data_IF_717164291600
#
_entry.id   IF_717164291600
#
_cell.length_a   1.000
_cell.length_b   1.000
_cell.length_c   1.000
_cell.angle_alpha   90.00
_cell.angle_beta   90.00
_cell.angle_gamma   90.00
#
_symmetry.space_group_name_H-M   'P 1'
#
loop_
_entity.id
_entity.type
_entity.pdbx_description
1 polymer ?
#
# COMPACT_ATOMS: atom_id res chain seq x y z
N UNK A 1 9.40 -8.11 -18.12
CA UNK A 1 8.02 -8.90 -17.72
C UNK A 1 7.93 -7.97 -16.96
N UNK A 2 6.31 -7.50 -16.82
CA UNK A 2 6.00 -6.79 -15.83
C UNK A 2 5.99 -6.97 -14.48
N UNK A 3 6.63 -5.90 -13.47
CA UNK A 3 6.66 -6.44 -12.29
C UNK A 3 5.12 -6.78 -11.55
N UNK A 4 4.82 -7.46 -10.50
CA UNK A 4 3.81 -7.60 -9.74
C UNK A 4 3.19 -5.67 -9.30
N UNK A 5 2.39 -5.46 -9.51
CA UNK A 5 1.98 -4.16 -8.44
C UNK A 5 1.43 -4.53 -7.68
N UNK A 6 1.92 -3.84 -6.22
CA UNK A 6 0.79 -3.87 -4.51
C UNK A 6 0.75 -2.23 -4.25
N UNK A 7 -0.27 -2.02 -4.00
CA UNK A 7 -0.76 -0.96 -3.35
C UNK A 7 -1.08 -1.28 -1.33
N UNK A 8 -0.21 -0.57 -1.34
CA UNK A 8 -0.02 -0.34 0.53
C UNK A 8 -0.97 0.66 0.66
N UNK A 9 -1.50 -0.13 1.70
CA UNK A 9 -3.22 0.98 2.72
C UNK A 9 -2.51 0.85 4.26
N UNK A 10 -2.08 1.93 4.57
CA UNK A 10 -1.38 1.42 5.89
C UNK A 10 -2.77 2.02 7.12
N UNK A 11 -3.51 2.53 6.97
CA UNK A 11 -4.50 2.71 7.44
C UNK A 11 -4.15 3.67 8.77
N UNK A 12 -4.43 3.38 10.06
CA UNK A 12 -3.98 4.11 11.60
C UNK A 12 -3.38 3.58 12.46
N UNK A 13 -3.23 4.34 13.33
CA UNK A 13 -2.57 3.73 14.51
C UNK A 13 -0.80 3.19 14.37
N UNK A 14 -0.80 1.95 14.57
CA UNK A 14 0.47 1.35 14.42
C UNK A 14 0.62 0.51 12.80
N UNK A 15 -0.12 0.78 12.32
CA UNK A 15 -0.42 0.26 10.62
C UNK A 15 1.03 1.05 10.26
N UNK A 16 0.42 2.19 10.18
CA UNK A 16 1.65 3.01 9.62
C UNK A 16 3.01 3.01 9.86
N UNK A 17 2.94 2.88 11.07
CA UNK A 17 4.70 2.30 11.78
C UNK A 17 5.38 0.79 11.15
N UNK A 18 4.05 -0.33 11.46
CA UNK A 18 4.62 -1.95 10.30
C UNK A 18 4.56 -1.77 9.03
N UNK A 19 3.93 -1.06 8.27
CA UNK A 19 3.48 -0.72 7.15
C UNK A 19 5.43 -0.02 6.46
N UNK A 20 5.74 0.84 6.82
CA UNK A 20 7.16 1.13 7.09
C UNK A 20 8.10 0.00 6.39
N UNK A 21 8.13 -1.06 7.97
CA UNK A 21 8.88 -1.85 8.05
C UNK A 21 8.93 -2.84 6.59
N UNK A 22 7.82 -3.12 6.32
CA UNK A 22 6.96 -4.11 5.17
C UNK A 22 7.48 -3.61 3.83
N UNK A 23 7.69 -2.28 3.62
CA UNK A 23 8.21 -1.62 2.51
C UNK A 23 9.97 -2.11 2.61
N UNK A 24 10.70 -2.04 3.48
CA UNK A 24 12.06 -2.27 3.73
C UNK A 24 12.17 -3.70 3.58
N UNK A 25 11.13 -4.67 3.60
CA UNK A 25 11.44 -6.28 3.28
C UNK A 25 11.30 -6.19 1.71
N UNK A 26 9.70 -5.57 1.48
CA UNK A 26 9.81 -5.56 -0.20
C UNK A 26 11.04 -5.08 -1.13
N UNK A 27 11.90 -3.81 -0.09
CA UNK A 27 13.20 -3.61 -1.31
C UNK A 27 14.24 -4.24 -0.52
N UNK A 28 14.66 -4.79 0.18
CA UNK A 28 15.69 -5.96 0.66
C UNK A 28 14.86 -7.21 -0.64
N UNK A 29 14.08 -7.69 -0.99
CA UNK A 29 13.88 -8.32 -2.05
C UNK A 29 14.06 -8.68 -3.08
N UNK A 30 13.85 -6.98 -3.55
CA UNK A 30 14.11 -6.25 -4.91
C UNK A 30 15.90 -6.69 -5.02
N UNK A 31 16.69 -6.06 -4.19
CA UNK A 31 17.94 -5.73 -4.07
C UNK A 31 18.91 -7.17 -4.11
N UNK A 32 18.38 -7.98 -3.08
CA UNK A 32 19.02 -9.51 -2.88
C UNK A 32 18.14 -10.88 -3.64
N UNK A 33 17.13 -10.61 -4.29
CA UNK A 33 16.51 -11.63 -4.50
C UNK A 33 16.24 -11.55 -6.06
N UNK A 34 16.13 -10.47 -6.81
CA UNK A 34 15.42 -9.95 -8.01
C UNK A 34 14.31 -9.62 -8.04
N UNK A 35 13.75 -9.66 -7.26
CA UNK A 35 12.19 -9.98 -6.87
C UNK A 35 11.77 -8.68 -6.65
N UNK A 36 11.68 -7.89 -7.92
CA UNK A 36 11.31 -6.54 -7.93
C UNK A 36 9.14 -6.31 -7.48
N UNK A 37 8.89 -5.39 -7.24
CA UNK A 37 7.39 -4.81 -7.20
C UNK A 37 7.30 -3.46 -7.63
N UNK A 38 6.08 -3.12 -8.52
CA UNK A 38 5.71 -1.73 -8.39
C UNK A 38 4.71 -1.41 -7.62
N UNK A 39 5.59 -0.46 -6.30
CA UNK A 39 4.58 -0.55 -5.07
C UNK A 39 4.23 1.08 -5.37
N UNK A 40 2.85 0.79 -4.77
CA UNK A 40 1.99 2.77 -4.42
C UNK A 40 1.52 1.98 -3.09
N UNK A 41 1.05 3.76 -2.94
CA UNK A 41 0.26 3.86 -1.25
C UNK A 41 -0.95 4.79 -1.58
N UNK A 42 -1.39 4.73 -0.69
CA UNK A 42 -2.68 5.53 -0.34
C UNK A 42 -3.95 5.23 0.81
N UNK A 43 -4.29 6.13 1.12
CA UNK A 43 -5.58 6.53 2.37
C UNK A 43 -6.51 5.45 2.53
N UNK A 44 -6.85 5.08 4.03
CA UNK A 44 -8.13 3.91 4.29
C UNK A 44 -8.03 4.16 5.87
N UNK A 45 -9.31 4.18 6.29
CA UNK A 45 -9.86 4.47 7.50
C UNK A 45 -9.85 5.62 8.22
N UNK A 46 -9.53 5.95 9.19
CA UNK A 46 -9.14 7.19 10.01
C UNK A 46 -8.72 8.35 9.41
N UNK A 47 -7.33 7.88 8.46
CA UNK A 47 -6.26 8.93 7.68
C UNK A 47 -6.83 9.06 6.64
N UNK A 48 -7.86 8.58 5.99
CA UNK A 48 -8.77 9.13 4.48
C UNK A 48 -9.90 9.80 5.16
N UNK A 49 -10.96 9.31 6.33
CA UNK A 49 -11.92 10.38 7.00
C UNK A 49 -11.19 11.35 6.97
N UNK A 50 -10.23 11.70 7.73
CA UNK A 50 -9.83 12.98 8.03
C UNK A 50 -9.23 13.92 7.09
N UNK A 51 -8.63 13.33 5.65
CA UNK A 51 -8.58 14.03 4.47
C UNK A 51 -9.66 14.35 3.45
N UNK A 52 -10.39 13.31 3.52
CA UNK A 52 -11.52 13.11 2.20
C UNK A 52 -12.96 13.21 2.69
N UNK A 53 -13.33 12.79 4.36
CA UNK A 53 -14.60 12.92 4.88
C UNK A 53 -14.87 11.46 4.48
N UNK A 54 -14.58 10.80 4.38
CA UNK A 54 -15.11 9.14 4.08
C UNK A 54 -13.96 8.40 4.23
N UNK A 55 -13.95 7.25 4.51
CA UNK A 55 -13.38 5.93 5.20
C UNK A 55 -12.35 5.32 3.67
N UNK A 56 -13.09 5.15 2.90
CA UNK A 56 -12.33 5.10 1.97
C UNK A 56 -12.69 5.82 0.81
N UNK A 57 -11.78 6.76 0.03
CA UNK A 57 -12.47 7.28 -1.28
C UNK A 57 -12.00 6.56 -2.18
N UNK A 58 -13.20 7.09 -3.72
CA UNK A 58 -13.30 6.16 -4.66
C UNK A 58 -12.33 5.94 -5.49
N UNK A 59 -11.27 7.02 -5.28
CA UNK A 59 -10.03 7.05 -6.24
C UNK A 59 -9.14 5.71 -5.82
N UNK A 60 -8.98 5.35 -4.13
CA UNK A 60 -8.12 4.41 -3.69
C UNK A 60 -8.97 2.84 -3.67
N UNK A 61 -10.02 3.29 -3.89
CA UNK A 61 -11.39 1.81 -4.10
C UNK A 61 -10.86 1.26 -5.72
N UNK A 62 -10.85 2.24 -6.61
CA UNK A 62 -10.40 2.26 -8.08
C UNK A 62 -9.25 1.62 -7.90
N UNK A 63 -7.92 2.05 -7.30
CA UNK A 63 -6.71 1.47 -7.45
C UNK A 63 -6.57 0.25 -6.84
N UNK A 64 -7.03 -0.27 -5.88
CA UNK A 64 -7.47 -1.04 -5.46
C UNK A 64 -7.89 -2.40 -6.07
N UNK A 65 -8.71 -1.94 -6.98
CA UNK A 65 -9.06 -3.11 -7.82
C UNK A 65 -8.16 -2.96 -9.42
N UNK A 66 -7.31 -2.14 -9.34
CA UNK A 66 -6.26 -2.55 -10.92
C UNK A 66 -4.94 -3.01 -10.55
N UNK A 67 -4.73 -2.67 -9.08
CA UNK A 67 -3.38 -3.48 -8.46
C UNK A 67 -3.57 -5.35 -8.68
N UNK A 68 -2.41 -5.98 -8.50
CA UNK A 68 -2.21 -7.44 -8.36
C UNK A 68 -2.79 -7.56 -6.84
N UNK A 69 -1.89 -6.41 -6.22
CA UNK A 69 -2.61 -6.98 -4.52
C UNK A 69 -2.32 -5.74 -3.87
N UNK A 70 -3.19 -5.99 -2.90
CA UNK A 70 -2.91 -5.02 -1.55
C UNK A 70 -2.76 -5.72 -0.25
N UNK A 71 -1.68 -4.70 0.32
CA UNK A 71 -1.38 -4.82 1.71
C UNK A 71 -1.91 -3.78 2.73
N UNK A 72 -3.00 -4.30 3.38
CA UNK A 72 -3.91 -3.57 4.54
C UNK A 72 -3.19 -3.14 5.54
N UNK A 73 -2.54 -1.81 6.46
CA UNK A 73 -1.72 -2.33 8.06
C UNK A 73 -3.32 -2.09 8.83
#
# INVERSE_FOLDING_TARGET
>A
MKNPSLLILPGDGIGQEVMAEVRKVIQWFGENRGLNFDVSEDLVGGASYDKHGTPLHDDTMAKAQEVDAVLLG
#
